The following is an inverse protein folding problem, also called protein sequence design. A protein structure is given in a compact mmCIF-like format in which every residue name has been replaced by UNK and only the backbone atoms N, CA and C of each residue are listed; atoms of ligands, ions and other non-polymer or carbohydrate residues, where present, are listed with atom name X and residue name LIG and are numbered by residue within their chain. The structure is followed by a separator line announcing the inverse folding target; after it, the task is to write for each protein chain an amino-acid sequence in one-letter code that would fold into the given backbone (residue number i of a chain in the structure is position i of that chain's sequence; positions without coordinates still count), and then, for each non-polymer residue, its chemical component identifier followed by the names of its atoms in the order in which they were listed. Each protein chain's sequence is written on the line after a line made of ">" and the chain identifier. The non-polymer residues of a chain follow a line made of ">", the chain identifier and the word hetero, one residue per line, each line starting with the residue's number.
data_IF_741726787266
#
_entry.id   IF_741726787266
#
_cell.length_a   1.000
_cell.length_b   1.000
_cell.length_c   1.000
_cell.angle_alpha   90.00
_cell.angle_beta   90.00
_cell.angle_gamma   90.00
#
_symmetry.space_group_name_H-M   'P 1'
#
loop_
_entity.id
_entity.type
_entity.pdbx_description
1 polymer ?
#
# COMPACT_ATOMS: atom_id res chain seq x y z
N UNK A 1 2.88 -32.55 -7.22
CA UNK A 1 2.79 -30.69 -6.70
C UNK A 1 3.79 -30.23 -7.85
N UNK A 2 3.25 -29.30 -8.87
CA UNK A 2 4.83 -28.53 -9.78
C UNK A 2 3.83 -26.93 -8.94
N UNK A 3 5.12 -26.02 -9.02
CA UNK A 3 5.23 -24.79 -8.52
C UNK A 3 5.03 -24.39 -9.63
N UNK A 4 4.02 -22.98 -9.92
CA UNK A 4 4.09 -22.07 -11.48
C UNK A 4 5.41 -21.50 -11.18
N UNK A 5 6.07 -21.11 -12.38
CA UNK A 5 7.62 -20.66 -12.86
C UNK A 5 6.92 -19.49 -11.84
N UNK A 6 8.34 -18.78 -11.32
CA UNK A 6 8.53 -17.10 -10.59
C UNK A 6 8.03 -16.05 -12.24
N UNK A 7 7.48 -15.49 -12.45
CA UNK A 7 7.30 -14.47 -13.82
C UNK A 7 8.56 -14.06 -13.55
N UNK A 8 9.06 -13.94 -14.94
CA UNK A 8 10.01 -12.70 -15.46
C UNK A 8 9.80 -12.37 -16.76
N UNK A 9 8.56 -11.94 -16.93
CA UNK A 9 7.85 -11.38 -18.05
C UNK A 9 8.08 -9.72 -17.38
N UNK A 10 7.89 -8.86 -18.06
CA UNK A 10 7.75 -7.20 -17.71
C UNK A 10 6.99 -6.90 -18.52
N UNK A 11 5.83 -5.74 -18.43
CA UNK A 11 5.43 -4.88 -19.22
C UNK A 11 5.42 -3.81 -19.17
N UNK A 12 5.58 -3.01 -19.74
CA UNK A 12 6.48 -1.35 -19.27
C UNK A 12 5.19 -0.58 -18.94
N UNK A 13 4.74 0.01 -17.25
CA UNK A 13 3.83 0.73 -17.09
C UNK A 13 2.67 0.05 -16.59
N UNK A 14 2.85 -1.66 -16.41
CA UNK A 14 1.90 -2.25 -15.70
C UNK A 14 2.45 -3.47 -15.06
N UNK A 15 1.42 -3.72 -13.65
CA UNK A 15 2.20 -4.65 -12.60
C UNK A 15 1.48 -5.99 -13.44
N UNK A 16 2.49 -6.72 -12.98
CA UNK A 16 1.94 -8.60 -12.44
C UNK A 16 0.44 -8.52 -11.52
N UNK A 17 -0.42 -9.29 -12.23
CA UNK A 17 -1.70 -9.63 -11.11
C UNK A 17 -1.50 -11.22 -10.97
N UNK A 18 -0.72 -11.92 -11.40
CA UNK A 18 -1.35 -13.26 -11.27
C UNK A 18 -1.25 -14.18 -13.23
N UNK A 19 -0.85 -15.29 -12.75
CA UNK A 19 -1.22 -16.28 -13.87
C UNK A 19 -3.14 -16.71 -14.69
N UNK A 20 -3.68 -16.89 -15.63
CA UNK A 20 -4.72 -16.88 -15.71
C UNK A 20 -4.60 -18.20 -17.05
N UNK A 21 -6.14 -19.36 -16.99
CA UNK A 21 -6.26 -20.09 -18.05
C UNK A 21 -6.41 -19.34 -19.40
N UNK A 22 -7.07 -18.18 -19.33
CA UNK A 22 -7.55 -17.41 -20.45
C UNK A 22 -6.93 -16.08 -20.52
N UNK A 23 -6.33 -16.42 -21.66
CA UNK A 23 -5.54 -15.03 -21.95
C UNK A 23 -6.29 -13.56 -21.61
N UNK A 24 -7.79 -13.95 -21.65
CA UNK A 24 -8.77 -12.80 -20.87
C UNK A 24 -9.43 -12.23 -19.96
N UNK A 25 -8.45 -13.71 -18.87
CA UNK A 25 -8.08 -13.62 -17.59
C UNK A 25 -10.11 -14.15 -16.79
N UNK A 26 -10.98 -14.49 -17.75
CA UNK A 26 -12.19 -15.58 -17.56
C UNK A 26 -12.09 -16.86 -16.92
N UNK A 27 -10.86 -17.45 -17.24
CA UNK A 27 -10.16 -19.05 -16.44
C UNK A 27 -9.90 -18.62 -15.08
N UNK A 28 -9.49 -19.91 -14.66
CA UNK A 28 -9.02 -19.96 -13.57
C UNK A 28 -7.70 -19.52 -12.99
N UNK A 29 -7.40 -18.31 -12.05
CA UNK A 29 -6.18 -17.52 -11.51
C UNK A 29 -5.67 -18.06 -10.67
N UNK A 30 -4.59 -17.75 -11.01
CA UNK A 30 -3.71 -18.68 -9.99
C UNK A 30 -2.37 -17.01 -9.42
N UNK A 31 -1.58 -17.61 -8.32
CA UNK A 31 -1.28 -16.00 -8.30
C UNK A 31 0.36 -16.79 -8.44
N UNK A 32 1.76 -15.91 -8.15
CA UNK A 32 2.81 -15.96 -9.09
C UNK A 32 3.46 -17.17 -7.67
N UNK A 33 4.36 -18.23 -8.14
CA UNK A 33 4.86 -19.35 -7.50
C UNK A 33 3.67 -20.31 -6.87
N UNK A 34 2.70 -20.33 -7.18
CA UNK A 34 1.68 -21.26 -6.93
C UNK A 34 1.64 -22.44 -7.14
N UNK A 35 1.44 -23.68 -5.62
CA UNK A 35 1.93 -25.20 -6.30
C UNK A 35 0.43 -25.42 -6.47
N UNK A 36 0.33 -26.08 -8.07
CA UNK A 36 -0.74 -26.49 -8.73
C UNK A 36 -0.06 -27.86 -8.75
N UNK A 37 -1.57 -29.12 -9.03
CA UNK A 37 -1.17 -30.31 -9.36
C UNK A 37 -1.64 -30.18 -10.57
N UNK A 38 -0.95 -30.63 -11.53
CA UNK A 38 -0.97 -31.18 -13.22
C UNK A 38 -1.75 -32.14 -13.55
N UNK A 39 -2.79 -32.52 -13.86
CA UNK A 39 -3.26 -33.75 -14.65
C UNK A 39 -3.08 -33.85 -16.03
N UNK A 40 -2.65 -32.53 -16.57
CA UNK A 40 -2.36 -32.71 -18.39
C UNK A 40 -1.65 -31.16 -18.24
N UNK A 41 -0.94 -30.73 -19.43
CA UNK A 41 -0.70 -30.02 -20.07
C UNK A 41 -1.59 -28.91 -20.02
N UNK A 42 -1.06 -27.23 -19.48
CA UNK A 42 -1.93 -26.36 -19.37
C UNK A 42 -1.41 -25.33 -19.78
N UNK A 43 -1.66 -23.96 -20.72
CA UNK A 43 -1.50 -22.77 -20.68
C UNK A 43 -1.56 -21.73 -19.66
N UNK A 44 -0.60 -20.87 -19.22
CA UNK A 44 -1.13 -19.92 -18.36
C UNK A 44 -0.56 -18.31 -18.91
N UNK A 45 -1.43 -17.39 -18.88
CA UNK A 45 -1.74 -15.63 -19.59
C UNK A 45 -1.36 -15.01 -18.44
N UNK A 46 0.06 -14.60 -18.69
CA UNK A 46 -0.13 -13.24 -17.83
C UNK A 46 -1.05 -12.64 -17.62
N UNK A 47 -1.52 -12.18 -16.03
CA UNK A 47 -2.55 -11.05 -16.52
C UNK A 47 -1.76 -9.99 -15.60
N UNK A 48 -2.27 -8.57 -16.23
CA UNK A 48 -1.55 -7.18 -16.08
C UNK A 48 -2.35 -6.49 -15.81
N UNK A 49 -2.47 -5.10 -14.81
CA UNK A 49 -3.20 -4.17 -14.33
C UNK A 49 -2.14 -2.98 -14.59
N UNK A 50 -3.02 -1.98 -15.15
CA UNK A 50 -2.09 -0.41 -15.67
C UNK A 50 -2.47 0.15 -14.70
N UNK A 51 -2.07 0.60 -13.68
CA UNK A 51 -2.90 2.12 -13.00
C UNK A 51 -2.96 3.10 -13.40
N UNK A 52 -4.27 3.69 -12.84
CA UNK A 52 -4.80 5.09 -13.31
C UNK A 52 -4.69 5.95 -12.05
N UNK A 53 -5.02 7.27 -12.57
CA UNK A 53 -5.27 8.39 -11.60
C UNK A 53 -6.73 9.06 -11.54
N UNK A 54 -6.98 9.68 -10.64
CA UNK A 54 -7.38 10.92 -10.65
C UNK A 54 -7.19 12.07 -10.62
N UNK A 55 -7.09 12.91 -11.16
CA UNK A 55 -6.56 14.37 -11.14
C UNK A 55 -7.65 15.08 -9.87
N UNK A 56 -7.09 15.17 -9.16
CA UNK A 56 -8.28 15.83 -7.97
C UNK A 56 -8.29 17.43 -7.65
N UNK A 57 -7.41 18.19 -8.47
CA UNK A 57 -6.86 19.73 -8.70
C UNK A 57 -6.28 19.91 -7.24
N UNK A 58 -5.13 18.97 -6.87
CA UNK A 58 -4.34 19.06 -6.06
C UNK A 58 -2.91 18.74 -6.19
N UNK A 59 -1.88 19.04 -5.47
CA UNK A 59 -0.43 19.36 -5.93
C UNK A 59 0.04 18.03 -6.14
N UNK A 60 -0.96 16.74 -6.45
CA UNK A 60 -0.50 15.01 -6.76
C UNK A 60 -1.78 14.73 -7.30
N UNK A 61 -1.60 13.90 -8.03
CA UNK A 61 -2.89 13.07 -8.89
C UNK A 61 -2.57 11.65 -7.98
N UNK A 62 -3.81 11.18 -7.33
CA UNK A 62 -3.87 10.34 -6.57
C UNK A 62 -4.35 8.55 -7.75
N UNK A 63 -4.10 7.62 -6.89
CA UNK A 63 -4.09 6.42 -8.00
C UNK A 63 -5.79 5.86 -7.34
N UNK A 64 -6.47 5.54 -8.31
CA UNK A 64 -7.54 4.84 -8.37
C UNK A 64 -7.72 3.78 -7.53
N UNK A 65 -6.85 3.17 -7.49
CA UNK A 65 -6.81 1.60 -6.20
C UNK A 65 -5.84 1.51 -5.38
N UNK A 66 -5.63 0.93 -4.41
CA UNK A 66 -4.50 0.67 -3.57
C UNK A 66 -3.37 0.00 -4.10
N UNK A 67 -1.77 0.08 -3.64
CA UNK A 67 -1.15 -1.37 -4.20
C UNK A 67 -1.87 -2.52 -3.99
N UNK A 68 -1.64 -3.29 -5.07
CA UNK A 68 -2.14 -5.12 -4.41
C UNK A 68 -3.73 -5.03 -4.96
N UNK A 69 -4.69 -3.60 -5.09
CA UNK A 69 -5.50 -4.40 -5.63
C UNK A 69 -5.79 -3.13 -7.34
N UNK A 70 -7.10 -4.16 -7.86
CA UNK A 70 -7.31 -3.39 -9.30
C UNK A 70 -8.41 -3.09 -9.87
N UNK A 71 -9.46 -2.95 -8.65
CA UNK A 71 -10.70 -2.30 -8.47
C UNK A 71 -10.21 -0.75 -7.11
N UNK A 72 -11.21 0.26 -7.17
CA UNK A 72 -10.65 1.24 -6.71
C UNK A 72 -11.19 1.15 -4.65
N UNK A 73 -12.27 0.34 -4.42
CA UNK A 73 -13.03 -0.63 -3.49
C UNK A 73 -11.94 -2.02 -3.05
N UNK A 74 -11.36 -2.24 -3.31
CA UNK A 74 -10.09 -3.66 -3.63
C UNK A 74 -9.26 -3.56 -2.07
N UNK A 75 -9.11 -3.68 -1.33
CA UNK A 75 -8.53 -3.22 0.05
C UNK A 75 -6.82 -3.52 -0.39
N UNK A 76 -6.45 -4.14 -1.39
CA UNK A 76 -5.01 -4.03 -1.92
C UNK A 76 -4.31 -4.67 -0.60
N UNK A 77 -2.96 -4.61 -0.65
CA UNK A 77 -1.93 -4.99 0.00
C UNK A 77 -1.50 -4.33 1.29
N UNK A 78 -0.60 -4.96 2.49
CA UNK A 78 -0.27 -4.10 3.50
C UNK A 78 1.14 -4.62 3.46
N UNK A 79 1.59 -3.00 3.87
CA UNK A 79 3.03 -2.99 4.02
C UNK A 79 3.53 -2.37 5.10
N UNK A 80 4.84 -3.12 5.99
CA UNK A 80 5.15 -2.06 6.86
C UNK A 80 5.93 -1.35 6.35
N UNK A 81 6.55 -0.08 7.15
CA UNK A 81 6.93 1.20 6.38
C UNK A 81 8.38 0.79 6.06
N UNK A 82 8.79 1.12 4.81
CA UNK A 82 10.15 1.26 4.20
C UNK A 82 9.82 -0.88 3.29
N UNK A 83 9.34 -1.05 3.99
CA UNK A 83 9.07 -2.49 2.87
C UNK A 83 8.36 -2.24 1.91
N UNK A 84 8.33 -3.13 0.61
CA UNK A 84 8.13 -2.99 -1.07
C UNK A 84 7.31 -4.65 -0.76
N UNK A 85 7.50 -5.31 -0.16
CA UNK A 85 6.42 -6.64 -0.37
C UNK A 85 5.63 -7.07 0.91
N UNK A 86 4.56 -7.36 0.31
CA UNK A 86 3.53 -7.84 1.56
C UNK A 86 3.99 -8.93 2.30
N UNK A 87 3.67 -9.36 3.68
CA UNK A 87 3.78 -10.06 4.44
C UNK A 87 2.70 -11.12 5.25
N UNK A 88 2.60 -11.90 5.91
CA UNK A 88 2.24 -12.51 6.66
C UNK A 88 1.97 -12.84 7.95
N UNK A 89 3.40 -11.88 8.90
CA UNK A 89 2.94 -11.35 9.83
C UNK A 89 4.03 -10.19 9.91
N UNK A 90 3.48 -9.20 10.97
CA UNK A 90 3.67 -7.55 10.96
C UNK A 90 4.01 -7.45 12.98
N UNK A 91 5.09 -7.14 13.17
CA UNK A 91 6.02 -7.41 14.22
C UNK A 91 6.94 -6.23 14.19
N UNK A 92 7.25 -6.26 15.34
CA UNK A 92 9.24 -5.73 15.39
C UNK A 92 9.85 -6.91 15.15
N UNK A 93 9.34 -7.77 15.41
CA UNK A 93 10.38 -9.13 14.84
C UNK A 93 10.65 -9.76 13.47
N UNK A 94 9.42 -9.00 12.66
CA UNK A 94 10.12 -9.12 11.22
C UNK A 94 10.03 -8.27 10.52
N UNK A 95 10.00 -6.89 11.07
CA UNK A 95 10.36 -5.25 10.48
C UNK A 95 11.70 -4.99 9.97
N UNK A 96 11.64 -5.50 8.56
CA UNK A 96 12.88 -5.42 8.10
C UNK A 96 14.57 -4.12 8.42
N UNK A 97 13.58 -3.14 9.13
CA UNK A 97 15.04 -1.75 9.40
C UNK A 97 15.00 -1.77 10.88
N UNK A 98 14.57 -2.75 11.81
CA UNK A 98 15.33 -3.02 13.31
C UNK A 98 15.77 -4.30 13.30
N UNK A 99 16.41 -4.74 14.30
CA UNK A 99 17.20 -6.07 14.93
C UNK A 99 16.15 -6.60 15.77
N UNK A 100 15.08 -6.50 15.58
CA UNK A 100 13.52 -7.44 16.33
C UNK A 100 13.35 -6.32 17.46
N UNK A 101 13.57 -4.96 17.20
CA UNK A 101 12.92 -4.48 18.73
C UNK A 101 12.68 -3.09 18.28
N UNK A 102 11.80 -2.17 18.56
CA UNK A 102 11.95 -0.47 18.04
C UNK A 102 12.95 0.55 18.64
N UNK A 103 13.85 0.05 19.92
CA UNK A 103 15.06 0.76 20.17
C UNK A 103 16.21 0.16 19.58
N UNK A 104 16.22 -0.93 18.15
CA UNK A 104 17.04 -1.06 17.37
C UNK A 104 17.04 -0.92 16.01
N UNK A 105 16.98 0.11 15.28
CA UNK A 105 16.30 0.82 14.47
C UNK A 105 18.19 0.36 13.23
N UNK A 106 17.76 0.27 12.50
CA UNK A 106 19.04 -0.04 11.49
C UNK A 106 18.46 1.22 9.80
N UNK A 107 17.51 1.76 10.04
CA UNK A 107 16.80 2.79 8.55
C UNK A 107 16.41 3.68 9.13
N UNK A 108 16.69 5.29 8.55
CA UNK A 108 15.19 5.75 8.57
C UNK A 108 15.28 6.25 10.63
N UNK A 109 16.03 6.79 10.65
CA UNK A 109 16.35 7.12 12.91
C UNK A 109 17.11 8.33 12.69
N UNK A 110 16.48 9.25 13.79
CA UNK A 110 16.59 10.49 14.11
C UNK A 110 17.03 10.58 15.81
N UNK A 111 17.04 9.23 16.60
CA UNK A 111 17.28 9.13 17.38
C UNK A 111 18.43 8.16 17.95
N UNK A 112 19.39 8.41 18.56
CA UNK A 112 20.77 7.23 19.06
C UNK A 112 19.91 6.53 19.94
N UNK A 113 18.80 7.02 20.88
CA UNK A 113 18.60 5.63 21.98
C UNK A 113 17.66 4.68 21.16
N UNK A 114 17.66 4.58 19.82
CA UNK A 114 16.88 3.75 18.95
C UNK A 114 17.77 3.26 18.13
N UNK A 115 18.80 3.04 17.83
CA UNK A 115 19.53 2.59 17.24
C UNK A 115 21.04 3.65 16.34
N UNK A 116 21.10 2.72 14.97
CA UNK A 116 22.03 3.85 13.90
C UNK A 116 20.98 4.79 13.63
N UNK A 117 21.58 5.58 13.74
CA UNK A 117 21.05 7.23 13.44
C UNK A 117 21.96 7.73 12.04
N UNK A 118 20.86 7.58 10.98
CA UNK A 118 20.71 8.06 9.15
C UNK A 118 20.36 9.83 8.78
N UNK A 119 19.49 9.89 9.98
CA UNK A 119 18.90 11.20 9.68
C UNK A 119 17.71 11.66 8.80
N UNK A 120 17.36 10.20 8.03
CA UNK A 120 16.27 9.89 7.00
C UNK A 120 15.14 9.56 7.53
N UNK A 121 14.35 11.32 6.97
CA UNK A 121 13.12 11.54 7.45
C UNK A 121 11.76 11.37 6.24
N UNK A 122 12.57 10.63 5.13
CA UNK A 122 11.18 10.24 3.86
C UNK A 122 12.04 8.89 3.56
N UNK A 123 11.40 8.52 3.04
CA UNK A 123 11.34 6.62 2.26
C UNK A 123 12.34 7.03 0.98
N UNK A 124 13.69 6.22 0.78
CA UNK A 124 14.04 6.51 -0.54
C UNK A 124 13.58 5.60 -1.61
N UNK A 125 13.47 5.59 -3.01
CA UNK A 125 12.41 5.36 -3.66
C UNK A 125 12.50 3.63 -4.11
N UNK A 126 13.80 3.22 -3.39
CA UNK A 126 13.84 1.74 -3.13
C UNK A 126 13.06 0.98 -2.30
N UNK A 127 12.86 1.95 -1.37
CA UNK A 127 11.96 1.27 0.03
C UNK A 127 10.62 2.11 0.20
N UNK A 128 10.24 2.49 -0.96
CA UNK A 128 8.40 2.88 -1.09
C UNK A 128 8.14 1.93 -2.28
N UNK A 129 7.06 0.79 -1.59
CA UNK A 129 6.16 0.48 -1.75
C UNK A 129 5.21 0.44 -3.54
N UNK A 130 4.99 1.98 -3.10
CA UNK A 130 4.33 2.34 -4.75
C UNK A 130 5.45 2.35 -5.87
N UNK A 131 6.49 2.51 -5.35
CA UNK A 131 7.65 3.01 -6.35
C UNK A 131 7.99 1.33 -7.06
N UNK A 132 8.33 0.69 -5.92
CA UNK A 132 8.85 -0.88 -5.91
C UNK A 132 7.81 -1.54 -7.09
N UNK A 133 6.47 -1.49 -6.72
CA UNK A 133 5.33 -2.37 -6.93
C UNK A 133 4.84 -1.90 -8.77
N UNK A 134 4.50 -0.07 -8.66
CA UNK A 134 3.84 0.50 -9.70
C UNK A 134 5.18 0.57 -10.82
N UNK A 135 6.50 1.07 -10.02
CA UNK A 135 7.12 1.88 -11.05
C UNK A 135 7.23 3.00 -11.76
N UNK A 136 7.67 3.94 -12.55
CA UNK A 136 8.06 5.24 -13.07
C UNK A 136 7.90 6.12 -12.12
N UNK A 137 6.68 7.09 -12.63
CA UNK A 137 6.71 8.04 -11.22
C UNK A 137 5.70 7.92 -10.08
N UNK A 138 5.43 6.71 -9.63
CA UNK A 138 4.37 6.48 -8.48
C UNK A 138 5.67 6.28 -7.33
N UNK A 139 4.31 6.95 -6.31
CA UNK A 139 5.18 6.90 -5.03
C UNK A 139 4.09 6.77 -3.99
N UNK A 140 4.61 6.52 -2.92
CA UNK A 140 3.45 7.03 -1.45
C UNK A 140 3.48 8.46 -1.51
N UNK A 141 2.57 9.13 -1.31
CA UNK A 141 2.03 10.23 -0.64
C UNK A 141 2.91 11.06 0.82
N UNK A 142 3.52 12.26 0.45
CA UNK A 142 4.07 12.93 1.84
C UNK A 142 3.33 13.05 2.50
N UNK A 143 3.82 13.98 4.02
CA UNK A 143 2.63 13.79 5.01
C UNK A 143 1.62 15.41 4.52
N UNK A 144 2.47 16.40 3.92
CA UNK A 144 2.24 17.49 3.14
C UNK A 144 1.07 17.54 2.35
N UNK A 145 1.28 15.98 1.35
CA UNK A 145 0.05 15.67 0.40
C UNK A 145 -1.33 14.97 0.71
N UNK A 146 -0.56 14.41 2.02
CA UNK A 146 -1.99 13.72 2.90
C UNK A 146 -2.48 14.40 3.52
N UNK A 147 -2.35 15.61 4.05
CA UNK A 147 -2.64 16.74 4.98
C UNK A 147 -3.17 17.46 3.64
N UNK A 148 -2.94 18.15 2.79
CA UNK A 148 -3.70 18.54 1.43
C UNK A 148 -4.83 17.84 1.30
N UNK A 149 -4.87 16.80 0.92
CA UNK A 149 -5.97 15.75 0.21
C UNK A 149 -7.04 15.74 1.82
N UNK A 150 -6.81 15.85 3.16
CA UNK A 150 -7.45 15.88 4.28
C UNK A 150 -8.07 17.60 4.24
N UNK A 151 -7.22 18.38 3.76
CA UNK A 151 -7.85 19.88 4.34
C UNK A 151 -8.96 20.19 2.98
N UNK A 152 -8.38 19.97 1.59
CA UNK A 152 -9.33 20.28 0.54
C UNK A 152 -10.07 19.56 -0.38
N UNK A 153 -10.59 18.21 0.57
CA UNK A 153 -11.29 17.82 0.16
C UNK A 153 -12.28 17.23 1.01
N UNK A 154 -13.66 16.91 0.74
CA UNK A 154 -14.87 16.72 1.53
C UNK A 154 -14.83 15.03 1.13
N UNK A 155 -14.90 14.55 3.04
CA UNK A 155 -14.93 12.91 3.20
C UNK A 155 -16.39 12.77 3.50
N UNK A 156 -16.78 11.70 2.96
CA UNK A 156 -17.87 11.19 2.72
C UNK A 156 -17.84 9.33 3.71
N UNK A 157 -18.01 9.06 4.82
CA UNK A 157 -18.22 8.02 4.99
C UNK A 157 -19.08 6.91 3.80
N UNK A 158 -19.05 6.29 3.54
CA UNK A 158 -20.25 5.27 2.61
C UNK A 158 -19.91 3.94 2.49
N UNK A 159 -20.42 3.42 1.89
CA UNK A 159 -20.16 1.93 0.72
C UNK A 159 -20.19 1.86 -0.60
N UNK A 160 -19.00 1.55 -1.16
CA UNK A 160 -19.01 1.13 -2.73
C UNK A 160 -18.73 -0.04 -2.93
N UNK A 161 -19.58 -1.00 -3.82
CA UNK A 161 -19.59 -2.12 -3.88
C UNK A 161 -19.73 -3.55 -2.83
N UNK A 162 -20.50 -2.86 -1.55
CA UNK A 162 -20.09 -3.77 -0.79
C UNK A 162 -19.16 -3.22 0.41
N UNK A 163 -18.71 -2.80 0.38
CA UNK A 163 -17.30 -1.99 0.74
C UNK A 163 -16.99 -0.53 1.24
N UNK A 164 -17.18 -0.82 2.55
CA UNK A 164 -16.73 0.32 3.48
C UNK A 164 -16.11 1.38 3.42
N UNK A 165 -15.97 2.57 3.47
CA UNK A 165 -14.77 3.06 3.10
C UNK A 165 -15.13 4.95 3.12
N UNK A 166 -14.48 5.67 2.71
CA UNK A 166 -14.92 6.98 2.17
C UNK A 166 -14.30 7.51 0.88
N UNK A 167 -15.98 8.27 0.29
CA UNK A 167 -15.65 8.79 -1.03
C UNK A 167 -14.84 10.36 -0.47
N UNK A 168 -13.64 10.29 -1.02
CA UNK A 168 -12.89 12.08 -0.84
C UNK A 168 -12.78 12.78 -2.23
N UNK A 169 -13.95 13.29 -2.22
CA UNK A 169 -14.31 14.37 -3.59
C UNK A 169 -13.81 16.11 -3.04
N UNK A 170 -12.88 16.33 -4.04
CA UNK A 170 -12.68 17.08 -4.25
C UNK A 170 -13.27 18.85 -4.23
N UNK A 171 -12.84 19.37 -3.13
CA UNK A 171 -13.64 20.91 -3.32
C UNK A 171 -13.74 21.70 -4.34
N UNK A 172 -11.90 21.36 -5.05
CA UNK A 172 -12.11 22.23 -6.23
C UNK A 172 -12.48 21.74 -7.62
N UNK A 173 -12.65 20.79 -7.87
CA UNK A 173 -13.22 20.73 -9.60
C UNK A 173 -14.28 19.09 -9.41
N UNK A 174 -14.41 18.83 -7.76
CA UNK A 174 -15.31 17.99 -7.66
C UNK A 174 -15.40 16.32 -8.42
N UNK A 175 -13.87 16.14 -8.60
CA UNK A 175 -13.64 14.28 -8.63
C UNK A 175 -13.55 13.93 -7.58
N UNK A 176 -13.37 12.79 -7.49
CA UNK A 176 -13.18 11.87 -6.08
C UNK A 176 -12.58 10.21 -6.64
N UNK A 177 -12.00 10.12 -5.56
CA UNK A 177 -11.46 8.74 -5.10
C UNK A 177 -12.56 8.40 -4.32
N UNK A 178 -12.17 6.77 -4.15
CA UNK A 178 -12.93 6.06 -2.81
C UNK A 178 -11.61 5.33 -2.12
N UNK A 179 -11.40 5.14 -0.92
CA UNK A 179 -10.66 4.87 0.09
C UNK A 179 -11.13 3.60 0.97
N UNK A 180 -11.52 2.45 0.71
CA UNK A 180 -11.85 1.60 1.51
C UNK A 180 -11.07 1.35 2.79
N UNK A 181 -11.70 0.71 4.12
CA UNK A 181 -11.53 1.14 5.38
C UNK A 181 -11.28 -0.32 5.15
N UNK A 182 -10.00 -0.51 4.83
CA UNK A 182 -9.32 -1.84 5.19
C UNK A 182 -8.79 -2.33 6.63
N UNK A 183 -8.83 -1.11 7.68
CA UNK A 183 -7.97 -1.45 8.36
C UNK A 183 -6.66 -1.65 8.70
N UNK A 184 -5.97 -2.23 9.79
CA UNK A 184 -4.55 -2.32 9.58
C UNK A 184 -3.83 -3.66 9.61
N UNK A 185 -2.96 -4.36 9.97
CA UNK A 185 -2.82 -5.83 10.21
C UNK A 185 -1.47 -5.53 10.75
N UNK A 186 -1.61 -6.13 12.12
CA UNK A 186 -0.71 -6.26 13.80
C UNK A 186 -0.83 -7.94 13.73
N UNK A 187 0.48 -8.39 13.61
CA UNK A 187 1.17 -9.78 13.62
C UNK A 187 0.39 -10.56 12.67
N UNK A 188 -0.21 -11.76 12.73
CA UNK A 188 -1.23 -12.19 12.00
C UNK A 188 -2.84 -11.86 11.81
N UNK A 189 -2.89 -11.20 12.32
CA UNK A 189 -4.61 -10.36 12.24
C UNK A 189 -4.74 -9.29 11.65
N UNK A 190 -5.94 -9.58 10.58
CA UNK A 190 -6.80 -7.89 10.44
C UNK A 190 -7.03 -7.49 11.19
N UNK A 191 -6.88 -6.44 11.47
CA UNK A 191 -7.72 -5.06 13.02
C UNK A 191 -8.26 -4.06 12.12
N UNK A 192 -9.84 -3.88 13.01
CA UNK A 192 -10.30 -3.01 12.17
C UNK A 192 -10.90 -2.67 10.58
N UNK A 193 -10.60 -3.60 10.10
CA UNK A 193 -11.32 -3.94 9.12
C UNK A 193 -12.64 -3.37 8.75
N UNK A 194 -13.12 -2.82 7.63
CA UNK A 194 -14.51 -2.23 7.37
C UNK A 194 -15.12 -1.14 8.32
N UNK A 195 -14.03 -0.35 9.10
CA UNK A 195 -14.55 0.40 10.26
C UNK A 195 -13.30 1.63 10.32
N UNK A 196 -12.46 1.52 9.49
CA UNK A 196 -11.28 2.19 9.52
C UNK A 196 -10.39 2.63 8.40
N UNK A 197 -9.72 3.46 8.01
CA UNK A 197 -8.58 3.43 7.03
C UNK A 197 -7.17 3.78 7.96
N UNK A 198 -6.40 2.95 7.43
CA UNK A 198 -5.06 3.39 7.87
C UNK A 198 -3.88 3.33 6.74
N UNK A 199 -3.36 4.61 6.22
CA UNK A 199 -2.66 4.70 4.81
C UNK A 199 -1.22 5.33 5.06
N UNK A 200 -0.28 4.81 4.80
CA UNK A 200 1.17 5.39 4.95
C UNK A 200 1.43 6.06 4.13
N UNK A 201 2.03 7.64 4.63
CA UNK A 201 2.53 8.31 4.11
C UNK A 201 4.13 7.93 4.01
N UNK A 202 5.11 8.17 3.25
CA UNK A 202 6.31 8.38 3.03
C UNK A 202 7.16 8.89 4.00
N UNK A 203 6.62 10.18 4.76
CA UNK A 203 7.41 10.77 5.97
C UNK A 203 7.31 10.17 7.16
N UNK A 204 8.52 9.76 7.69
CA UNK A 204 8.74 9.77 9.29
C UNK A 204 7.98 10.23 10.40
N UNK A 205 7.20 9.94 11.17
CA UNK A 205 7.30 10.64 12.75
C UNK A 205 8.93 11.17 13.53
N UNK A 206 9.15 12.25 12.91
CA UNK A 206 10.72 12.75 13.38
C UNK A 206 10.51 12.62 14.71
N UNK A 207 9.90 12.74 16.12
CA UNK A 207 9.83 12.85 17.36
C UNK A 207 9.75 11.89 17.80
N UNK A 208 9.70 10.53 17.21
CA UNK A 208 9.54 9.06 17.83
C UNK A 208 10.13 8.18 16.27
N UNK A 209 11.22 7.98 15.72
CA UNK A 209 11.49 7.01 14.59
C UNK A 209 10.60 5.96 14.59
N UNK A 210 10.66 5.28 15.57
CA UNK A 210 9.62 3.82 15.69
C UNK A 210 8.39 4.24 14.67
N UNK A 211 7.45 5.46 14.41
CA UNK A 211 6.22 5.99 14.21
C UNK A 211 6.41 6.27 12.31
N UNK A 212 5.85 6.41 11.51
CA UNK A 212 5.49 6.68 10.57
C UNK A 212 4.45 7.88 10.67
N UNK A 213 4.26 8.59 9.81
CA UNK A 213 3.06 9.23 9.49
C UNK A 213 2.19 8.84 8.56
N UNK A 214 0.58 8.83 9.08
CA UNK A 214 -0.40 7.80 8.35
C UNK A 214 -1.60 8.88 8.00
N UNK A 215 -2.27 8.54 7.27
CA UNK A 215 -3.66 9.24 7.09
C UNK A 215 -4.47 8.32 7.45
N UNK A 216 -5.05 8.57 8.61
CA UNK A 216 -6.53 7.82 9.19
C UNK A 216 -7.51 8.88 9.39
N UNK A 217 -8.91 7.59 8.60
CA UNK A 217 -10.27 7.95 9.13
C UNK A 217 -11.30 6.95 9.40
N UNK A 218 -12.04 7.23 10.53
CA UNK A 218 -13.36 6.99 10.94
C UNK A 218 -13.76 7.09 12.54
N UNK A 219 -13.08 7.82 13.23
CA UNK A 219 -13.53 7.96 14.42
C UNK A 219 -12.47 9.43 15.81
N UNK A 220 -11.56 9.87 14.76
CA UNK A 220 -10.78 11.09 15.37
C UNK A 220 -9.22 11.01 14.88
N UNK A 221 -8.34 12.00 14.66
CA UNK A 221 -7.23 11.97 14.00
C UNK A 221 -6.00 11.83 14.49
N UNK A 222 -5.41 10.43 14.49
CA UNK A 222 -4.25 10.08 15.33
C UNK A 222 -3.60 10.20 13.48
N UNK A 223 -2.16 10.78 13.94
CA UNK A 223 -1.37 11.38 12.25
C UNK A 223 -0.14 10.54 12.51
N UNK A 224 0.08 9.04 13.49
CA UNK A 224 1.39 8.40 13.13
C UNK A 224 1.28 7.55 13.83
N UNK A 225 1.97 6.05 13.18
CA UNK A 225 1.58 4.44 13.42
C UNK A 225 2.55 3.84 13.36
N UNK A 226 3.12 2.88 14.30
CA UNK A 226 4.30 1.47 14.74
C UNK A 226 4.38 1.65 12.79
N UNK A 227 5.56 2.21 12.64
CA UNK A 227 6.23 1.29 11.13
C UNK A 227 6.53 -0.17 11.23
N UNK A 228 6.27 -0.97 12.23
CA UNK A 228 6.25 -2.39 11.83
C UNK A 228 5.02 -3.09 11.66
N UNK A 229 3.86 -2.37 11.94
CA UNK A 229 2.53 -2.29 11.53
C UNK A 229 2.36 -2.79 10.02
N UNK A 230 1.13 -3.84 9.43
CA UNK A 230 0.66 -3.80 8.04
C UNK A 230 -0.30 -2.04 8.07
N UNK A 231 0.07 -1.39 6.92
CA UNK A 231 -0.92 -0.57 6.68
C UNK A 231 -1.27 -0.56 5.12
N UNK A 232 -2.29 0.14 4.61
CA UNK A 232 -2.51 0.29 2.92
C UNK A 232 -1.57 1.56 2.50
N UNK A 233 -1.26 1.12 1.01
CA UNK A 233 -0.86 2.18 0.49
C UNK A 233 -1.98 2.97 -0.95
N UNK A 234 -2.39 4.17 -0.87
CA UNK A 234 -2.60 4.68 -1.85
C UNK A 234 -1.52 5.28 -2.83
N UNK A 235 -0.62 4.96 -3.61
CA UNK A 235 -0.11 5.98 -4.84
C UNK A 235 -0.55 7.01 -5.04
N UNK A 236 0.64 8.39 -5.08
CA UNK A 236 0.27 8.99 -6.14
C UNK A 236 1.33 9.49 -7.03
N UNK A 237 1.09 10.01 -8.24
CA UNK A 237 2.17 10.63 -9.57
C UNK A 237 1.89 11.89 -10.04
N UNK A 238 3.18 12.50 -10.15
CA UNK A 238 3.14 14.37 -10.36
C UNK A 238 2.32 14.58 -11.53
#
# INVERSE_FOLDING_TARGET
>A
SQAIAANAFTRSGYTFTGWNTKANGSGTSYTDKQSITLTQDITLYAQWFMPTYVDLGLSVKWATCNIGATTPEGYGDYFAWGETEPKTNYSWSTYKYCNGLSSTLTKYNTDSSRGTVDNKTTLDLSDDAARVNWGGNWRMPTRAEQDELRKNCIWTWTTQNGVNGCKVTSKTNGNSIFLPAAGYRGSASVLNGGSYGYYWSSSLYESGPSYAYTLYFGSEIWSSYGRNYGLKVRAVCP
#
